data_IF_837097661014
#
_entry.id   IF_837097661014
#
_cell.length_a   1.000
_cell.length_b   1.000
_cell.length_c   1.000
_cell.angle_alpha   90.00
_cell.angle_beta   90.00
_cell.angle_gamma   90.00
#
_symmetry.space_group_name_H-M   'P 1'
#
loop_
_entity.id
_entity.type
_entity.pdbx_description
1 polymer ?
#
# COMPACT_ATOMS: atom_id res chain seq x y z
N UNK A 1 -9.52 23.82 -22.65
CA UNK A 1 -8.83 22.87 -20.72
C UNK A 1 -9.59 22.32 -20.47
N UNK A 2 -8.97 20.75 -20.16
CA UNK A 2 -9.29 20.03 -19.77
C UNK A 2 -9.43 19.90 -18.24
N UNK A 3 -10.68 20.26 -17.66
CA UNK A 3 -10.72 19.80 -16.14
C UNK A 3 -10.35 18.43 -15.56
N UNK A 4 -9.15 17.91 -15.11
CA UNK A 4 -9.10 16.66 -14.83
C UNK A 4 -9.84 16.70 -13.46
N UNK A 5 -10.62 16.34 -13.56
CA UNK A 5 -11.80 16.49 -12.12
C UNK A 5 -10.83 14.75 -10.89
N UNK A 6 -9.97 15.47 -10.27
CA UNK A 6 -8.78 14.62 -9.50
C UNK A 6 -10.21 13.75 -9.00
N UNK A 7 -10.04 12.45 -9.46
CA UNK A 7 -10.76 11.68 -9.05
C UNK A 7 -10.48 10.81 -8.34
N UNK A 8 -11.38 11.30 -7.11
CA UNK A 8 -10.66 10.85 -5.61
C UNK A 8 -11.25 8.94 -5.17
N UNK A 9 -10.38 8.35 -5.16
CA UNK A 9 -10.75 7.13 -4.44
C UNK A 9 -11.16 7.41 -3.23
N UNK A 10 -12.67 7.07 -2.68
CA UNK A 10 -13.25 7.41 -1.34
C UNK A 10 -13.74 6.13 -0.83
N UNK A 11 -13.21 5.01 -1.07
CA UNK A 11 -14.14 3.63 -0.50
C UNK A 11 -14.06 3.51 1.03
N UNK A 12 -14.85 3.11 1.63
CA UNK A 12 -14.78 2.73 2.87
C UNK A 12 -13.50 1.64 2.57
N UNK A 13 -12.88 2.03 4.20
CA UNK A 13 -11.47 1.72 4.80
C UNK A 13 -11.24 -0.27 4.81
N UNK A 14 -10.13 -1.01 3.93
CA UNK A 14 -10.53 -2.30 4.17
C UNK A 14 -11.03 -3.08 3.58
N UNK A 15 -10.70 -2.84 2.05
CA UNK A 15 -10.63 -3.06 0.03
C UNK A 15 -10.11 -4.32 0.30
N UNK A 16 -10.93 -5.71 -0.30
CA UNK A 16 -10.22 -6.98 -0.21
C UNK A 16 -9.60 -7.63 1.11
N UNK A 17 -9.65 -7.03 2.07
CA UNK A 17 -8.83 -7.79 3.28
C UNK A 17 -8.14 -7.01 3.75
N UNK A 18 -8.07 -5.98 3.24
CA UNK A 18 -6.87 -4.72 3.19
C UNK A 18 -6.83 -3.95 3.88
N UNK A 19 -6.61 -3.65 5.44
CA UNK A 19 -7.01 -2.58 6.25
C UNK A 19 -6.64 -1.43 5.57
N UNK A 20 -6.84 -0.29 6.07
CA UNK A 20 -7.16 1.47 5.56
C UNK A 20 -6.64 1.17 4.63
N UNK A 21 -6.79 0.47 3.07
CA UNK A 21 -6.68 0.47 1.56
C UNK A 21 -8.30 1.28 1.45
N UNK A 22 -7.95 2.71 1.04
CA UNK A 22 -9.48 3.45 0.09
C UNK A 22 -9.78 3.12 -1.24
N UNK A 23 -8.51 2.83 -1.91
CA UNK A 23 -8.35 2.33 -3.23
C UNK A 23 -9.09 1.40 -3.86
N UNK A 24 -9.85 0.75 -4.86
CA UNK A 24 -10.36 0.00 -5.43
C UNK A 24 -8.84 -1.22 -5.73
N UNK A 25 -8.83 -2.21 -5.36
CA UNK A 25 -7.74 -3.05 -5.51
C UNK A 25 -7.54 -3.30 -6.89
N UNK A 26 -8.65 -3.46 -8.04
CA UNK A 26 -8.18 -3.38 -9.24
C UNK A 26 -7.27 -2.10 -10.11
N UNK A 27 -7.31 -1.24 -9.35
CA UNK A 27 -6.68 0.47 -9.34
C UNK A 27 -5.42 0.97 -8.99
N UNK A 28 -4.87 -0.18 -8.12
CA UNK A 28 -3.92 -0.08 -7.27
C UNK A 28 -3.14 -1.21 -8.15
N UNK A 29 -2.00 -0.85 -8.35
CA UNK A 29 -1.10 -1.92 -9.29
C UNK A 29 0.51 -1.07 -8.05
N UNK A 30 1.10 -2.50 -8.35
CA UNK A 30 2.91 -2.50 -7.22
C UNK A 30 3.51 -1.57 -8.45
N UNK A 31 4.56 -1.58 -7.47
CA UNK A 31 5.35 -0.13 -8.24
C UNK A 31 7.08 -1.10 -8.26
N UNK A 32 7.33 -1.66 -6.45
CA UNK A 32 8.23 -1.94 -5.75
C UNK A 32 7.86 -3.20 -4.85
N UNK A 33 8.68 -4.29 -4.66
CA UNK A 33 8.93 -4.80 -3.24
C UNK A 33 9.89 -3.84 -2.35
N UNK A 34 10.02 -3.47 -1.04
CA UNK A 34 10.41 -3.52 -0.24
C UNK A 34 11.32 -4.43 0.34
N UNK A 35 10.74 -5.37 0.83
CA UNK A 35 11.11 -6.92 2.01
C UNK A 35 10.07 -7.32 1.30
N UNK A 36 10.73 -8.83 1.01
CA UNK A 36 10.31 -9.96 1.16
C UNK A 36 11.06 -10.80 2.24
N UNK A 37 10.09 -11.94 3.10
CA UNK A 37 10.63 -12.63 3.98
C UNK A 37 10.31 -14.19 3.64
N UNK A 38 10.24 -14.78 3.49
CA UNK A 38 9.73 -16.67 3.52
C UNK A 38 10.20 -17.26 4.27
N UNK A 39 9.60 -18.34 5.09
CA UNK A 39 10.07 -19.51 5.72
C UNK A 39 8.88 -20.74 5.50
N UNK A 40 8.94 -21.75 5.95
CA UNK A 40 8.16 -22.95 5.64
C UNK A 40 6.92 -22.52 6.20
N UNK A 41 6.04 -22.63 5.61
CA UNK A 41 4.59 -21.75 6.43
C UNK A 41 3.98 -20.42 6.82
N UNK A 42 5.32 -19.49 6.26
CA UNK A 42 5.32 -17.83 6.64
C UNK A 42 5.69 -17.31 5.72
N UNK A 43 5.20 -16.73 5.59
CA UNK A 43 5.91 -15.29 4.96
C UNK A 43 5.26 -13.72 4.99
N UNK A 44 5.91 -12.84 4.76
CA UNK A 44 5.61 -11.41 4.89
C UNK A 44 6.56 -10.65 3.35
N UNK A 45 5.93 -9.63 3.35
CA UNK A 45 6.07 -8.64 2.29
C UNK A 45 5.62 -7.19 2.81
N UNK A 46 6.99 -5.99 2.28
CA UNK A 46 6.15 -4.94 2.32
C UNK A 46 6.37 -4.44 0.85
N UNK A 47 5.21 -3.81 0.23
CA UNK A 47 5.48 -3.61 -1.35
C UNK A 47 4.85 -1.74 -1.17
N UNK A 48 5.09 -1.22 -2.16
CA UNK A 48 4.78 0.25 -2.83
C UNK A 48 3.66 -0.20 -4.25
N UNK A 49 2.41 0.46 -4.02
CA UNK A 49 1.34 0.09 -4.84
C UNK A 49 1.61 1.82 -5.47
N UNK A 50 0.47 1.85 -6.70
CA UNK A 50 0.52 3.47 -7.18
C UNK A 50 -1.07 3.12 -7.62
N UNK A 51 -2.21 3.73 -6.94
CA UNK A 51 -3.35 3.94 -7.46
C UNK A 51 -3.38 5.01 -8.90
N UNK A 52 -3.79 3.97 -10.02
CA UNK A 52 -3.98 4.70 -11.40
C UNK A 52 -5.74 5.54 -11.62
N UNK A 53 -6.14 5.50 -10.42
CA UNK A 53 -7.58 6.32 -10.51
C UNK A 53 -6.86 7.83 -10.15
N UNK A 54 -6.58 7.79 -9.12
CA UNK A 54 -6.38 8.92 -7.89
C UNK A 54 -4.65 9.42 -7.64
N UNK A 55 -4.03 8.17 -8.15
CA UNK A 55 -2.50 8.63 -7.82
C UNK A 55 -1.87 8.58 -6.64
N UNK A 56 -2.30 8.05 -5.66
CA UNK A 56 -2.19 8.14 -4.89
C UNK A 56 -1.15 7.23 -4.59
N UNK A 57 -0.08 7.02 -3.58
CA UNK A 57 0.73 5.73 -3.29
C UNK A 57 0.24 5.38 -1.78
N UNK A 58 0.39 3.89 -2.41
CA UNK A 58 -0.06 2.92 -0.33
C UNK A 58 1.84 2.16 -0.48
N UNK A 59 1.86 1.91 0.77
CA UNK A 59 2.33 0.99 1.46
C UNK A 59 1.88 -0.15 1.98
N UNK A 60 1.97 -1.12 1.66
CA UNK A 60 1.16 -2.65 1.85
C UNK A 60 2.52 -3.49 2.53
N UNK A 61 1.89 -3.53 3.63
CA UNK A 61 2.19 -4.49 4.36
C UNK A 61 1.54 -6.00 4.46
N UNK A 62 1.99 -6.86 3.75
CA UNK A 62 1.05 -8.58 3.88
C UNK A 62 2.57 -9.33 4.90
N UNK A 63 1.37 -9.82 5.76
CA UNK A 63 1.89 -11.37 6.15
C UNK A 63 1.10 -12.13 6.31
N UNK A 64 2.04 -13.53 6.47
CA UNK A 64 0.68 -14.55 5.98
C UNK A 64 1.47 -15.66 6.75
N UNK A 65 0.68 -16.35 7.99
CA UNK A 65 1.55 -17.28 8.91
C UNK A 65 -0.08 -18.96 8.86
N UNK A 66 1.12 -19.88 8.39
CA UNK A 66 -0.53 -21.20 7.84
C UNK A 66 -1.08 -21.20 9.10
N UNK A 67 -1.28 -20.97 10.16
CA UNK A 67 -2.08 -21.24 11.22
C UNK A 67 -3.22 -19.91 11.97
N UNK A 68 -2.60 -18.45 11.31
CA UNK A 68 -3.74 -17.49 11.16
C UNK A 68 -4.35 -16.60 10.30
N UNK A 69 -3.90 -17.11 8.92
CA UNK A 69 -4.04 -17.13 7.69
C UNK A 69 -3.32 -15.45 7.02
N UNK A 70 -4.00 -14.81 6.48
CA UNK A 70 -3.84 -13.72 5.95
C UNK A 70 -3.72 -12.33 6.71
N UNK A 71 -2.94 -11.25 6.91
CA UNK A 71 -3.09 -10.13 7.35
C UNK A 71 -2.40 -9.01 6.21
N UNK A 72 -3.43 -7.80 6.03
CA UNK A 72 -2.85 -7.03 5.11
C UNK A 72 -3.18 -5.45 5.56
N UNK A 73 -2.07 -4.79 5.89
CA UNK A 73 -2.38 -3.25 6.33
C UNK A 73 -1.30 -2.47 5.02
N UNK A 74 -2.66 -1.18 4.96
CA UNK A 74 -1.86 -0.61 3.79
C UNK A 74 -2.15 0.62 4.74
N UNK A 75 -0.40 1.54 4.33
CA UNK A 75 0.10 2.94 5.01
C UNK A 75 -0.65 3.97 3.32
N UNK A 76 -1.21 5.08 3.67
CA UNK A 76 -1.11 5.78 2.65
C UNK A 76 0.24 7.13 3.06
N UNK A 77 0.63 7.60 2.14
CA UNK A 77 2.05 8.57 1.45
C UNK A 77 2.37 9.52 2.30
N UNK A 78 3.04 9.91 3.37
CA UNK A 78 2.81 10.79 4.43
C UNK A 78 2.29 10.52 5.80
N UNK A 79 2.06 9.38 5.75
CA UNK A 79 1.32 8.51 7.24
C UNK A 79 2.18 7.85 8.28
N UNK A 80 1.99 7.81 9.31
CA UNK A 80 2.39 6.82 10.47
C UNK A 80 1.40 5.75 11.03
N UNK A 81 1.67 4.64 11.19
CA UNK A 81 1.19 3.84 12.00
C UNK A 81 1.96 2.28 12.81
N UNK A 82 1.34 1.90 13.97
CA UNK A 82 1.74 0.60 14.58
C UNK A 82 1.26 -0.74 13.52
N UNK A 83 2.41 -1.38 12.86
CA UNK A 83 1.97 -2.77 11.72
C UNK A 83 3.19 -3.49 12.40
N UNK A 84 2.34 -5.40 12.76
CA UNK A 84 3.53 -5.64 13.73
C UNK A 84 4.35 -5.55 14.52
N UNK A 85 3.88 -4.32 15.56
CA UNK A 85 4.41 -3.97 16.92
C UNK A 85 5.34 -2.52 16.38
N UNK A 86 5.78 -2.51 15.54
CA UNK A 86 6.76 -1.51 15.02
C UNK A 86 5.89 -0.59 14.40
N UNK A 87 6.64 0.88 14.87
CA UNK A 87 6.27 2.03 13.94
C UNK A 87 6.95 2.47 12.67
N UNK A 88 5.90 2.12 11.49
CA UNK A 88 5.86 1.84 10.42
C UNK A 88 5.68 3.42 9.80
N UNK A 89 6.64 4.07 9.09
CA UNK A 89 6.37 5.49 7.74
C UNK A 89 6.17 4.92 6.76
N UNK A 90 5.46 5.85 6.17
CA UNK A 90 5.71 5.96 4.71
C UNK A 90 6.01 7.42 3.93
N UNK A 91 7.25 7.42 2.99
CA UNK A 91 7.63 9.03 3.01
C UNK A 91 8.16 9.07 1.88
N UNK A 92 7.87 10.17 0.89
CA UNK A 92 8.48 10.45 -0.47
C UNK A 92 9.62 10.15 -1.08
N UNK A 93 10.94 10.05 0.25
CA UNK A 93 11.80 9.63 0.11
C UNK A 93 11.81 7.96 -0.75
N UNK A 94 10.95 7.39 -0.37
CA UNK A 94 10.62 5.71 -0.62
C UNK A 94 10.33 5.78 -2.18
N UNK A 95 9.74 6.79 -3.00
CA UNK A 95 9.03 6.73 -4.08
C UNK A 95 9.54 7.57 -5.28
N UNK A 96 10.96 8.68 -5.13
CA UNK A 96 11.25 9.60 -5.41
C UNK A 96 11.43 9.22 -7.09
N UNK A 97 11.49 8.51 -7.35
CA UNK A 97 12.09 7.49 -8.87
C UNK A 97 10.66 7.61 -9.45
N UNK A 98 9.80 6.97 -8.70
CA UNK A 98 8.25 7.21 -9.92
C UNK A 98 7.43 8.56 -9.75
N UNK A 99 8.26 9.58 -9.08
CA UNK A 99 7.38 11.07 -9.34
C UNK A 99 7.80 11.55 -10.53
N UNK A 100 6.87 11.82 -10.81
CA UNK A 100 6.95 12.92 -12.88
C UNK A 100 8.12 13.60 -12.34
N UNK A 101 8.73 13.90 -13.23
CA UNK A 101 9.89 15.31 -13.49
C UNK A 101 9.37 16.42 -13.35
N UNK A 102 9.82 17.41 -12.37
CA UNK A 102 8.73 18.63 -12.08
C UNK A 102 8.68 19.96 -13.46
#
# INVERSE_FOLDING_TARGET
MKITEYTYCNFEPGQDNTKNLTCEKFTVSELKTIQEEEAIGWHKTIKIYKCRKCNNYWKIFEEYDSHHGYVREALKLNEKAMIWNEQQDFNTSEIIEFLPEA
#
